data_IF_301223267185
#
_entry.id   IF_301223267185
#
_cell.length_a   1.000
_cell.length_b   1.000
_cell.length_c   1.000
_cell.angle_alpha   90.00
_cell.angle_beta   90.00
_cell.angle_gamma   90.00
#
_symmetry.space_group_name_H-M   'P 1'
#
loop_
_entity.id
_entity.type
_entity.pdbx_description
1 polymer ?
#
# COMPACT_ATOMS: atom_id res chain seq x y z
N UNK A 1 5.87 14.86 7.66
CA UNK A 1 6.16 13.98 6.25
C UNK A 1 5.19 14.98 4.99
N UNK A 2 3.88 15.50 4.98
CA UNK A 2 3.56 16.38 4.46
C UNK A 2 4.61 17.60 3.55
N UNK A 3 4.92 18.13 4.43
CA UNK A 3 6.06 19.39 4.27
C UNK A 3 7.45 18.96 3.86
N UNK A 4 7.69 17.70 3.78
CA UNK A 4 8.82 17.32 3.00
C UNK A 4 8.46 17.30 1.71
N UNK A 5 7.21 16.21 1.79
CA UNK A 5 6.17 15.87 0.08
C UNK A 5 6.61 16.92 -0.54
N UNK A 6 6.38 18.19 0.22
CA UNK A 6 5.85 19.36 -0.93
C UNK A 6 7.17 19.70 -1.36
N UNK A 7 8.40 19.73 -1.64
CA UNK A 7 9.53 19.75 -2.14
C UNK A 7 9.95 18.73 -2.78
N UNK A 8 9.94 17.52 -2.36
CA UNK A 8 10.36 16.44 -3.12
C UNK A 8 9.41 15.55 -3.57
N UNK A 9 10.00 14.59 -4.28
CA UNK A 9 8.78 13.61 -4.65
C UNK A 9 8.97 12.16 -4.11
N UNK A 10 9.71 11.69 -3.34
CA UNK A 10 10.00 11.04 -2.26
C UNK A 10 10.99 11.51 -1.10
N UNK A 11 10.93 10.37 -0.30
CA UNK A 11 11.48 11.24 0.97
C UNK A 11 12.81 11.34 1.37
N UNK A 12 13.46 10.77 0.87
CA UNK A 12 14.95 10.94 0.58
C UNK A 12 15.09 11.96 -0.52
N UNK A 13 14.32 12.42 -1.37
CA UNK A 13 15.30 13.67 -2.45
C UNK A 13 14.18 13.02 -3.52
N UNK A 14 14.77 13.12 -5.02
CA UNK A 14 14.13 12.51 -6.42
C UNK A 14 14.13 11.18 -6.49
N UNK A 15 14.51 10.42 -5.85
CA UNK A 15 14.38 9.22 -6.40
C UNK A 15 13.85 8.60 -5.37
N UNK A 16 12.98 7.09 -5.53
CA UNK A 16 12.16 5.97 -4.78
C UNK A 16 13.40 5.34 -3.88
N UNK A 17 13.14 5.13 -2.56
CA UNK A 17 13.81 4.89 -1.84
C UNK A 17 13.33 3.44 -0.99
N UNK A 18 14.47 2.82 0.08
CA UNK A 18 13.78 1.95 1.20
C UNK A 18 13.17 2.88 2.45
N UNK A 19 13.54 3.87 2.14
CA UNK A 19 13.12 5.10 3.30
C UNK A 19 11.30 5.88 3.06
N UNK A 20 11.03 5.14 1.10
CA UNK A 20 9.44 5.46 1.25
C UNK A 20 8.94 3.85 1.25
N UNK A 21 9.38 3.13 1.27
CA UNK A 21 8.92 1.35 1.30
C UNK A 21 8.50 1.41 3.04
N UNK A 22 9.50 2.05 3.86
CA UNK A 22 9.27 1.58 5.40
C UNK A 22 8.41 2.97 5.54
N UNK A 23 7.94 4.16 5.33
CA UNK A 23 7.35 5.03 5.90
C UNK A 23 5.65 4.46 5.04
N UNK A 24 5.70 4.23 3.51
CA UNK A 24 4.53 4.22 2.79
C UNK A 24 4.03 2.83 3.43
N UNK A 25 4.77 1.75 3.96
CA UNK A 25 3.76 0.71 4.78
C UNK A 25 3.06 1.06 5.48
N UNK A 26 2.90 1.99 6.44
CA UNK A 26 2.29 3.00 7.62
C UNK A 26 1.39 4.08 7.17
N UNK A 27 2.32 5.11 6.71
CA UNK A 27 1.71 6.41 6.70
C UNK A 27 0.44 6.24 5.10
N UNK A 28 1.52 5.60 3.93
CA UNK A 28 0.91 6.05 2.68
C UNK A 28 -0.43 4.92 3.11
N UNK A 29 -0.16 3.83 3.58
CA UNK A 29 -1.36 3.19 3.80
C UNK A 29 -3.05 3.78 4.78
N UNK A 30 -2.58 4.38 5.57
CA UNK A 30 -3.22 5.39 6.95
C UNK A 30 -4.29 6.55 5.15
N UNK A 31 -3.13 7.15 5.37
CA UNK A 31 -4.08 8.19 4.08
C UNK A 31 -4.55 7.84 3.11
N UNK A 32 -4.46 6.72 2.81
CA UNK A 32 -5.36 6.00 1.52
C UNK A 32 -6.33 5.50 1.90
N UNK A 33 -7.06 5.18 3.19
CA UNK A 33 -7.82 5.07 4.16
C UNK A 33 -8.10 3.39 4.53
N UNK A 34 -6.78 2.87 4.62
CA UNK A 34 -7.03 0.80 4.28
C UNK A 34 -6.15 0.55 5.83
N UNK A 35 -6.25 1.60 6.99
CA UNK A 35 -5.91 1.11 8.18
C UNK A 35 -6.89 2.02 9.05
N UNK A 36 -7.07 1.13 10.40
CA UNK A 36 -7.78 1.85 11.23
C UNK A 36 -9.48 2.57 11.19
N UNK A 37 -9.59 2.73 9.70
CA UNK A 37 -10.93 4.06 9.56
C UNK A 37 -10.93 4.87 9.97
N UNK A 38 -9.74 5.26 9.96
CA UNK A 38 -9.11 6.42 10.46
C UNK A 38 -9.15 7.49 9.77
N UNK A 39 -9.21 8.00 8.37
CA UNK A 39 -8.87 8.31 7.00
C UNK A 39 -10.14 10.33 7.25
N UNK A 40 -11.14 9.87 7.62
CA UNK A 40 -12.18 10.97 7.74
C UNK A 40 -11.62 11.69 9.26
N UNK A 41 -11.16 11.23 10.70
CA UNK A 41 -11.02 11.67 11.60
C UNK A 41 -9.66 12.27 12.13
N UNK A 42 -8.50 11.80 11.13
CA UNK A 42 -7.15 12.76 10.60
C UNK A 42 -7.24 13.66 10.12
N UNK A 43 -8.41 13.95 9.19
CA UNK A 43 -8.61 14.52 7.99
C UNK A 43 -7.24 14.27 6.92
N UNK A 44 -7.32 13.35 6.46
CA UNK A 44 -6.29 12.92 5.55
C UNK A 44 -6.31 13.22 4.47
N UNK A 45 -7.36 14.34 4.04
CA UNK A 45 -7.41 14.57 2.92
C UNK A 45 -7.05 16.37 2.92
N UNK A 46 -6.44 16.60 4.14
CA UNK A 46 -5.74 17.78 4.22
C UNK A 46 -4.25 17.72 3.71
N UNK A 47 -3.86 16.72 4.02
CA UNK A 47 -2.17 16.18 3.61
C UNK A 47 -2.06 15.86 2.08
N UNK A 48 -2.23 17.12 1.25
CA UNK A 48 -2.07 16.94 0.10
C UNK A 48 -0.88 16.05 -0.46
N UNK A 49 -0.18 16.71 -0.12
CA UNK A 49 1.42 16.12 -0.97
C UNK A 49 1.83 14.39 -0.16
N UNK A 50 1.30 14.33 1.07
CA UNK A 50 0.60 12.63 1.60
C UNK A 50 0.35 12.32 0.38
N UNK A 51 -0.86 12.50 0.40
CA UNK A 51 -1.97 11.79 -0.88
C UNK A 51 -1.49 11.52 -2.07
N UNK A 52 -0.82 12.42 -2.73
CA UNK A 52 -0.02 12.27 -3.94
C UNK A 52 1.22 11.42 -3.94
N UNK A 53 2.06 11.43 -3.19
CA UNK A 53 3.02 10.83 -2.92
C UNK A 53 2.43 9.20 -2.65
N UNK A 54 1.57 8.48 -1.38
CA UNK A 54 0.68 7.40 -1.23
C UNK A 54 0.47 7.23 -2.42
N UNK A 55 -0.43 7.78 -3.26
CA UNK A 55 -0.93 7.16 -4.50
C UNK A 55 -0.32 6.83 -5.53
N UNK A 56 1.19 7.83 -5.92
CA UNK A 56 2.14 7.77 -6.64
C UNK A 56 2.94 5.87 -6.52
N UNK A 57 3.15 5.75 -5.07
CA UNK A 57 3.72 4.18 -4.49
C UNK A 57 2.70 3.20 -5.26
N UNK A 58 1.14 3.81 -4.28
CA UNK A 58 0.53 2.52 -4.87
C UNK A 58 0.37 2.05 -6.17
N UNK A 59 0.45 3.57 -7.34
CA UNK A 59 0.46 2.91 -8.44
C UNK A 59 1.83 1.65 -9.19
N UNK A 60 2.46 1.66 -8.37
CA UNK A 60 3.63 0.64 -8.55
C UNK A 60 3.18 -0.98 -8.82
N UNK A 61 3.69 -1.52 -9.45
CA UNK A 61 3.21 -3.24 -9.50
C UNK A 61 3.79 -3.66 -8.66
N UNK A 62 5.43 -3.85 -8.04
CA UNK A 62 5.81 -4.36 -7.28
C UNK A 62 4.95 -3.85 -5.76
N UNK A 63 4.18 -2.54 -5.62
CA UNK A 63 3.70 -2.55 -4.36
C UNK A 63 2.43 -2.86 -4.25
N UNK A 64 2.01 -2.94 -5.23
CA UNK A 64 0.51 -3.50 -5.35
C UNK A 64 1.09 -5.45 -5.26
N UNK A 65 1.65 -5.74 -5.52
CA UNK A 65 1.92 -6.90 -5.52
C UNK A 65 2.48 -7.81 -4.00
N UNK A 66 3.42 -7.24 -3.61
CA UNK A 66 4.52 -7.18 -2.17
C UNK A 66 3.27 -7.06 -1.08
N UNK A 67 2.35 -5.95 -1.13
CA UNK A 67 0.85 -6.02 -0.45
C UNK A 67 0.38 -7.39 0.29
N UNK A 68 0.04 -7.80 -0.87
CA UNK A 68 -0.68 -9.13 -0.77
C UNK A 68 -0.12 -9.98 0.09
N UNK A 69 1.22 -10.15 -0.30
CA UNK A 69 1.77 -11.85 0.69
C UNK A 69 1.68 -11.53 1.75
N UNK A 70 1.50 -12.68 2.69
CA UNK A 70 1.22 -12.44 3.96
C UNK A 70 -0.05 -12.05 4.63
N UNK A 71 -0.88 -11.32 3.92
CA UNK A 71 -1.97 -10.25 4.06
C UNK A 71 -3.59 -12.07 4.26
N UNK A 72 -4.11 -11.40 5.37
CA UNK A 72 -5.29 -12.49 5.61
C UNK A 72 -6.16 -11.47 5.47
N UNK A 73 -6.47 -10.66 5.14
CA UNK A 73 -7.68 -9.27 5.42
C UNK A 73 -7.65 -9.05 4.30
N UNK A 74 -8.95 -7.93 3.99
CA UNK A 74 -9.22 -6.95 2.86
C UNK A 74 -10.26 -8.30 2.08
N UNK A 75 -10.23 -7.45 0.76
CA UNK A 75 -10.59 -8.33 -0.56
C UNK A 75 -10.10 -9.02 -0.95
N UNK A 76 -10.79 -10.72 -1.14
CA UNK A 76 -9.91 -11.89 -1.26
C UNK A 76 -8.96 -12.02 -2.62
N UNK A 77 -9.29 -10.90 -3.40
CA UNK A 77 -8.23 -11.07 -4.36
C UNK A 77 -6.88 -9.82 -3.91
N UNK A 78 -7.06 -9.70 -2.99
CA UNK A 78 -5.57 -8.79 -2.86
C UNK A 78 -4.94 -9.59 -1.63
N UNK A 79 -4.95 -11.04 -1.20
CA UNK A 79 -5.01 -11.48 0.00
C UNK A 79 -4.20 -12.89 -0.75
N UNK A 80 -2.91 -13.19 -0.13
CA UNK A 80 -2.20 -14.25 -0.70
C UNK A 80 -1.37 -14.78 0.62
N UNK A 81 -2.04 -15.73 1.25
CA UNK A 81 -1.43 -16.11 2.82
C UNK A 81 0.13 -16.44 2.45
N UNK A 82 0.24 -17.24 1.19
CA UNK A 82 2.32 -17.29 1.20
C UNK A 82 2.52 -17.35 -0.28
N UNK A 83 3.75 -17.39 -0.16
CA UNK A 83 4.38 -16.93 -1.62
C UNK A 83 5.34 -17.62 -1.67
N UNK A 84 5.42 -18.70 -2.91
CA UNK A 84 6.69 -19.65 -2.71
C UNK A 84 7.17 -19.44 -4.35
N UNK A 85 6.09 -18.93 -5.36
CA UNK A 85 6.30 -18.60 -6.79
C UNK A 85 6.14 -17.68 -7.03
N UNK A 86 6.33 -16.76 -8.70
CA UNK A 86 5.78 -15.93 -8.86
C UNK A 86 4.36 -16.00 -9.10
N UNK A 87 3.87 -17.29 -9.88
CA UNK A 87 2.47 -17.88 -10.57
C UNK A 87 1.65 -17.54 -9.31
N UNK A 88 1.96 -18.00 -7.99
CA UNK A 88 0.77 -17.50 -6.89
C UNK A 88 0.07 -16.49 -7.08
N UNK A 89 0.50 -15.24 -7.55
CA UNK A 89 -0.38 -13.87 -8.09
C UNK A 89 -1.44 -14.20 -8.93
N UNK A 90 -1.21 -15.36 -9.60
CA UNK A 90 -2.22 -15.22 -11.00
C UNK A 90 -3.30 -17.01 -10.31
N UNK A 91 -2.61 -17.84 -9.42
CA UNK A 91 -3.22 -19.25 -8.98
C UNK A 91 -3.74 -19.37 -7.79
N UNK A 92 -3.36 -18.67 -6.75
CA UNK A 92 -3.06 -18.78 -4.99
C UNK A 92 -3.98 -17.36 -4.25
N UNK A 93 -4.81 -16.39 -4.66
CA UNK A 93 -5.00 -15.68 -4.38
C UNK A 93 -6.33 -16.49 -3.41
N UNK A 94 -6.72 -15.39 -2.49
CA UNK A 94 -7.85 -16.16 -1.76
C UNK A 94 -9.17 -16.18 -2.79
N UNK A 95 -9.57 -15.28 -3.35
CA UNK A 95 -10.25 -15.20 -4.71
C UNK A 95 -10.37 -16.53 -5.64
N UNK A 96 -9.30 -17.30 -5.54
CA UNK A 96 -9.29 -18.27 -6.48
C UNK A 96 -9.57 -19.67 -5.12
N UNK A 97 -8.76 -19.73 -4.43
CA UNK A 97 -8.51 -20.58 -3.41
C UNK A 97 -9.29 -20.94 -2.27
N UNK A 98 -9.83 -19.68 -1.66
CA UNK A 98 -11.11 -19.46 -1.01
C UNK A 98 -11.95 -20.53 -1.09
N UNK A 99 -12.55 -21.26 -0.10
CA UNK A 99 -13.76 -21.80 -0.14
C UNK A 99 -14.78 -20.57 -0.16
N UNK A 100 -15.63 -21.09 -0.94
CA UNK A 100 -17.13 -20.06 -1.29
C UNK A 100 -17.38 -20.69 0.36
N UNK A 101 -17.12 -19.55 1.47
CA UNK A 101 -18.64 -19.97 2.58
C UNK A 101 -20.19 -20.25 2.20
#
# INVERSE_FOLDING_TARGET
LDRQLAERDYISGATYSIADMAIWAWYGQLVLGRLYSAAEFLDVASYTHVMRWAKQIDARPAVQRGRMVNRTFGDPETQLHERHDASDFETSTQDKIGETA
#
